data_IF_670314411899
#
_entry.id   IF_670314411899
#
_cell.length_a   1.000
_cell.length_b   1.000
_cell.length_c   1.000
_cell.angle_alpha   90.00
_cell.angle_beta   90.00
_cell.angle_gamma   90.00
#
_symmetry.space_group_name_H-M   'P 1'
#
loop_
_entity.id
_entity.type
_entity.pdbx_description
1 polymer ?
#
# COMPACT_ATOMS: atom_id res chain seq x y z
N UNK A 1 -68.36 74.87 39.82
CA UNK A 1 -67.24 75.36 40.96
C UNK A 1 -66.14 74.42 40.79
N UNK A 2 -66.74 73.88 42.46
CA UNK A 2 -65.88 72.20 42.74
C UNK A 2 -65.25 71.19 42.06
N UNK A 3 -66.54 70.52 40.98
CA UNK A 3 -66.35 70.00 40.58
C UNK A 3 -65.72 69.72 39.49
N UNK A 4 -65.61 71.34 38.41
CA UNK A 4 -64.48 71.36 37.94
C UNK A 4 -63.05 71.38 38.30
N UNK A 5 -62.88 72.02 39.57
CA UNK A 5 -61.32 71.61 39.97
C UNK A 5 -61.11 70.41 40.15
N UNK A 6 -62.07 69.53 40.50
CA UNK A 6 -61.83 68.07 41.31
C UNK A 6 -61.26 67.23 39.91
N UNK A 7 -61.92 67.37 38.83
CA UNK A 7 -61.62 66.03 37.44
C UNK A 7 -60.78 67.36 37.24
N UNK A 8 -60.26 68.81 37.29
CA UNK A 8 -58.80 68.97 37.39
C UNK A 8 -57.44 68.95 37.95
N UNK A 9 -57.91 68.27 39.33
CA UNK A 9 -56.96 67.57 39.83
C UNK A 9 -56.70 66.26 39.66
N UNK A 10 -58.03 65.04 39.21
CA UNK A 10 -57.41 63.69 38.83
C UNK A 10 -57.01 63.84 37.03
N UNK A 11 -57.09 65.14 36.35
CA UNK A 11 -56.21 64.88 35.03
C UNK A 11 -55.01 65.32 35.22
N UNK A 12 -54.55 66.22 36.20
CA UNK A 12 -53.54 66.65 36.07
C UNK A 12 -52.33 65.51 37.07
N UNK A 13 -52.76 65.01 37.97
CA UNK A 13 -51.99 63.65 39.03
C UNK A 13 -52.27 62.31 37.53
N UNK A 14 -53.01 62.21 36.60
CA UNK A 14 -53.04 61.56 35.71
C UNK A 14 -51.69 61.94 34.63
N UNK A 15 -51.76 63.07 33.97
CA UNK A 15 -51.02 63.67 33.66
C UNK A 15 -49.37 63.48 34.24
N UNK A 16 -49.52 63.58 35.41
CA UNK A 16 -47.97 63.67 36.30
C UNK A 16 -47.84 61.47 35.71
N UNK A 17 -48.77 61.47 36.18
CA UNK A 17 -48.39 59.23 36.33
C UNK A 17 -47.66 58.76 34.87
N UNK A 18 -48.63 59.10 33.81
CA UNK A 18 -48.40 58.83 32.43
C UNK A 18 -46.96 59.83 32.29
N UNK A 19 -46.99 60.97 32.73
CA UNK A 19 -45.35 61.34 32.63
C UNK A 19 -43.97 60.77 33.07
N UNK A 20 -44.41 60.40 34.11
CA UNK A 20 -43.61 59.72 34.98
C UNK A 20 -43.15 58.12 34.05
N UNK A 21 -44.23 57.66 33.77
CA UNK A 21 -44.50 56.26 32.54
C UNK A 21 -43.33 56.77 31.51
N UNK A 22 -43.81 57.71 31.05
CA UNK A 22 -43.37 58.42 29.79
C UNK A 22 -41.51 58.53 30.11
N UNK A 23 -41.19 59.02 30.91
CA UNK A 23 -40.05 59.32 31.59
C UNK A 23 -39.17 57.86 31.41
N UNK A 24 -39.84 56.79 31.79
CA UNK A 24 -39.21 55.70 32.70
C UNK A 24 -38.84 54.42 31.43
N UNK A 25 -40.24 54.83 30.29
CA UNK A 25 -40.19 54.42 29.11
C UNK A 25 -38.93 54.69 28.00
N UNK A 26 -38.59 56.36 28.15
CA UNK A 26 -37.42 56.80 27.28
C UNK A 26 -36.39 56.23 28.01
N UNK A 27 -35.96 56.13 29.19
CA UNK A 27 -35.05 55.80 29.69
C UNK A 27 -34.39 54.58 29.44
N UNK A 28 -35.56 53.82 29.72
CA UNK A 28 -35.30 51.95 29.26
C UNK A 28 -34.60 51.86 27.31
N UNK A 29 -35.59 52.98 26.73
CA UNK A 29 -35.51 53.23 25.61
C UNK A 29 -33.87 53.68 25.41
N UNK A 30 -33.11 54.44 26.39
CA UNK A 30 -31.91 54.89 25.84
C UNK A 30 -31.33 53.86 26.65
N UNK A 31 -31.11 53.48 27.59
CA UNK A 31 -30.33 52.06 27.77
C UNK A 31 -30.45 50.70 26.61
N UNK A 32 -31.43 50.52 26.29
CA UNK A 32 -31.58 49.26 25.17
C UNK A 32 -30.61 49.74 24.22
N UNK A 33 -31.43 50.82 23.63
CA UNK A 33 -29.98 51.52 22.39
C UNK A 33 -28.29 51.74 22.59
N UNK A 34 -27.52 51.94 23.91
CA UNK A 34 -26.72 52.19 24.16
C UNK A 34 -25.94 50.57 24.47
N UNK A 35 -27.24 49.51 24.70
CA UNK A 35 -26.09 48.22 24.89
C UNK A 35 -26.23 47.63 23.30
N UNK A 36 -27.29 47.86 22.83
CA UNK A 36 -27.17 47.72 21.20
C UNK A 36 -25.83 48.64 20.28
N UNK A 37 -25.56 49.13 21.00
CA UNK A 37 -23.99 49.89 20.34
C UNK A 37 -22.67 49.19 21.19
N UNK A 38 -23.09 48.70 22.31
CA UNK A 38 -21.91 48.16 23.01
C UNK A 38 -21.05 46.97 22.26
N UNK A 39 -19.74 46.48 22.90
CA UNK A 39 -19.15 46.20 21.81
C UNK A 39 -19.37 44.26 21.64
N UNK A 40 -20.52 43.94 22.88
CA UNK A 40 -21.26 42.42 22.48
C UNK A 40 -22.02 42.42 20.86
N UNK A 41 -23.22 43.85 20.95
CA UNK A 41 -23.95 44.01 20.06
C UNK A 41 -23.76 44.91 18.98
N UNK A 42 -22.72 45.60 18.90
CA UNK A 42 -22.32 46.36 18.00
C UNK A 42 -22.01 45.14 16.47
N UNK A 43 -22.08 45.65 15.46
CA UNK A 43 -21.73 44.77 14.33
C UNK A 43 -22.32 43.00 14.59
N UNK A 44 -23.39 42.83 15.19
CA UNK A 44 -23.16 41.42 15.60
C UNK A 44 -24.05 40.53 14.53
N UNK A 45 -24.53 41.11 13.78
CA UNK A 45 -25.75 40.32 12.20
C UNK A 45 -23.89 40.68 11.32
N UNK A 46 -23.42 41.33 10.99
CA UNK A 46 -22.09 41.08 10.41
C UNK A 46 -21.03 40.18 11.11
N UNK A 47 -21.13 39.99 11.81
CA UNK A 47 -20.22 38.80 12.67
C UNK A 47 -21.02 37.37 12.21
N UNK A 48 -22.15 37.57 12.65
CA UNK A 48 -22.72 36.84 12.32
C UNK A 48 -22.74 36.19 11.32
N UNK A 49 -23.06 36.51 9.71
CA UNK A 49 -22.96 36.55 8.40
C UNK A 49 -21.55 36.05 8.04
N UNK A 50 -20.57 36.69 8.68
CA UNK A 50 -18.84 36.32 8.67
C UNK A 50 -19.11 34.82 9.20
N UNK A 51 -19.07 34.32 10.58
CA UNK A 51 -18.87 32.73 10.88
C UNK A 51 -19.83 31.81 10.29
N UNK A 52 -21.09 32.20 9.63
CA UNK A 52 -22.48 31.71 9.32
C UNK A 52 -21.33 30.95 7.74
N UNK A 53 -20.99 32.29 7.06
CA UNK A 53 -19.97 31.83 6.03
C UNK A 53 -18.85 30.47 6.38
N UNK A 54 -18.17 30.71 7.22
CA UNK A 54 -17.18 30.25 8.01
C UNK A 54 -17.87 28.57 7.95
N UNK A 55 -18.89 28.56 8.89
CA UNK A 55 -19.39 27.42 9.14
C UNK A 55 -19.44 26.33 7.96
N UNK A 56 -20.71 27.26 6.85
CA UNK A 56 -20.97 26.62 6.05
C UNK A 56 -19.80 26.00 5.08
N UNK A 57 -18.47 27.28 4.89
CA UNK A 57 -17.63 26.75 4.37
C UNK A 57 -16.44 25.75 4.34
N UNK A 58 -16.97 25.32 5.59
CA UNK A 58 -16.07 24.44 6.26
C UNK A 58 -16.82 22.96 6.53
N UNK A 59 -18.26 22.90 6.46
CA UNK A 59 -19.19 22.03 6.59
C UNK A 59 -19.14 21.22 5.11
N UNK A 60 -19.28 22.37 3.95
CA UNK A 60 -18.79 21.70 2.49
C UNK A 60 -17.28 21.22 2.44
N UNK A 61 -16.37 21.78 3.16
CA UNK A 61 -14.76 20.94 2.91
C UNK A 61 -14.96 19.61 3.69
N UNK A 62 -15.33 19.92 4.70
CA UNK A 62 -15.60 18.01 5.30
C UNK A 62 -16.46 17.54 4.68
N UNK A 63 -16.96 17.89 4.05
CA UNK A 63 -18.20 16.65 3.35
C UNK A 63 -16.96 16.25 1.84
N UNK A 64 -16.62 17.27 1.22
CA UNK A 64 -15.47 17.13 0.25
C UNK A 64 -14.53 15.70 0.52
N UNK A 65 -14.05 16.36 1.80
CA UNK A 65 -12.83 15.10 2.28
C UNK A 65 -13.59 14.04 2.43
N UNK A 66 -14.34 14.25 2.60
CA UNK A 66 -14.68 12.57 2.70
C UNK A 66 -15.51 11.66 1.16
N UNK A 67 -15.77 12.81 0.47
CA UNK A 67 -15.87 12.33 -0.95
C UNK A 67 -14.45 11.61 -0.89
N UNK A 68 -12.89 12.61 -1.61
CA UNK A 68 -12.02 12.06 -1.52
C UNK A 68 -11.25 11.15 -0.74
N UNK A 69 -11.65 10.92 0.32
CA UNK A 69 -11.03 9.50 1.17
C UNK A 69 -11.66 8.45 0.71
N UNK A 70 -13.42 8.37 0.34
CA UNK A 70 -14.05 7.29 -0.22
C UNK A 70 -13.58 7.12 -1.56
N UNK A 71 -13.25 7.79 -2.49
CA UNK A 71 -12.90 7.71 -3.56
C UNK A 71 -11.23 7.23 -3.80
N UNK A 72 -10.29 7.65 -2.98
CA UNK A 72 -9.22 6.88 -2.43
C UNK A 72 -8.60 5.62 -1.69
N UNK A 73 -9.60 5.44 -1.06
CA UNK A 73 -10.02 4.10 -0.40
C UNK A 73 -10.22 3.21 -1.15
N UNK A 74 -11.61 3.49 -2.21
CA UNK A 74 -12.31 2.42 -3.28
C UNK A 74 -11.08 2.01 -4.02
N UNK A 75 -10.16 3.18 -4.40
CA UNK A 75 -9.32 3.36 -5.89
C UNK A 75 -8.26 2.44 -5.40
N UNK A 76 -7.71 2.11 -4.22
CA UNK A 76 -6.50 1.56 -3.19
C UNK A 76 -6.87 -0.42 -3.33
N UNK A 77 -8.16 -0.48 -2.91
CA UNK A 77 -8.80 -1.55 -3.02
C UNK A 77 -8.89 -2.55 -4.25
N UNK A 78 -9.27 -1.62 -4.90
CA UNK A 78 -9.03 -2.04 -6.01
C UNK A 78 -7.98 -2.50 -6.98
N UNK A 79 -6.77 -1.34 -6.43
CA UNK A 79 -5.49 -1.56 -7.28
C UNK A 79 -4.68 -2.47 -6.27
N UNK A 80 -4.96 -2.98 -4.94
CA UNK A 80 -4.67 -3.84 -4.54
C UNK A 80 -5.44 -5.17 -4.71
N UNK A 81 -6.73 -5.84 -5.15
CA UNK A 81 -7.15 -6.46 -5.50
C UNK A 81 -6.34 -7.02 -6.83
N UNK A 82 -6.45 -5.73 -7.71
CA UNK A 82 -5.74 -6.02 -9.34
C UNK A 82 -4.64 -6.66 -9.16
N UNK A 83 -3.48 -6.28 -8.18
CA UNK A 83 -2.24 -6.51 -7.90
C UNK A 83 -2.10 -8.18 -7.57
N UNK A 84 -2.73 -8.15 -6.80
CA UNK A 84 -2.82 -9.71 -6.43
C UNK A 84 -3.12 -10.58 -7.40
N UNK A 85 -4.36 -10.41 -8.09
CA UNK A 85 -4.65 -11.35 -9.47
C UNK A 85 -3.51 -11.17 -10.36
N UNK A 86 -2.79 -10.25 -10.71
CA UNK A 86 -1.62 -9.96 -11.59
C UNK A 86 -0.33 -11.01 -10.99
N UNK A 87 -0.22 -10.78 -10.02
CA UNK A 87 0.68 -11.55 -8.99
C UNK A 87 0.50 -13.38 -9.36
N UNK A 88 -1.07 -13.85 -8.73
CA UNK A 88 -1.05 -15.12 -8.65
C UNK A 88 -1.15 -15.46 -10.04
N UNK A 89 -1.47 -15.13 -10.76
CA UNK A 89 -1.22 -15.16 -12.28
C UNK A 89 -0.04 -15.61 -12.89
N UNK A 90 1.45 -14.86 -12.28
CA UNK A 90 2.50 -15.06 -13.09
C UNK A 90 2.77 -16.29 -12.11
N UNK A 91 2.66 -16.12 -10.30
CA UNK A 91 2.92 -17.46 -9.64
C UNK A 91 2.36 -18.91 -10.59
N UNK A 92 1.04 -19.14 -11.04
CA UNK A 92 0.48 -20.09 -11.90
C UNK A 92 0.89 -20.29 -12.63
N UNK A 93 1.66 -19.58 -13.66
CA UNK A 93 1.93 -19.73 -15.21
C UNK A 93 3.83 -20.83 -14.79
N UNK A 94 4.62 -19.98 -13.42
CA UNK A 94 5.81 -20.13 -12.84
C UNK A 94 6.36 -21.73 -12.61
N UNK A 95 4.64 -21.66 -11.40
CA UNK A 95 4.59 -23.00 -10.30
C UNK A 95 4.59 -24.57 -11.66
N UNK A 96 4.07 -24.07 -12.56
CA UNK A 96 3.09 -25.36 -13.62
C UNK A 96 4.61 -25.44 -13.68
N UNK A 97 5.58 -24.63 -14.47
CA UNK A 97 6.77 -25.08 -15.34
C UNK A 97 8.12 -25.76 -14.53
N UNK A 98 7.82 -25.00 -13.07
CA UNK A 98 9.21 -24.92 -12.23
C UNK A 98 9.03 -26.71 -11.41
N UNK A 99 7.94 -26.69 -11.12
CA UNK A 99 7.22 -27.51 -10.07
C UNK A 99 7.22 -28.72 -10.54
N UNK A 100 7.66 -30.31 -10.29
CA UNK A 100 7.43 -31.91 -11.07
C UNK A 100 6.70 -32.14 -10.32
N UNK A 101 6.64 -32.27 -8.98
CA UNK A 101 5.68 -32.83 -8.03
C UNK A 101 4.30 -32.93 -8.18
N UNK A 102 3.53 -34.21 -8.28
CA UNK A 102 2.45 -34.18 -8.26
C UNK A 102 1.59 -34.17 -7.29
N UNK A 103 2.12 -33.63 -6.33
CA UNK A 103 1.21 -33.60 -4.87
C UNK A 103 0.55 -31.86 -4.83
N UNK A 104 0.96 -31.01 -5.68
CA UNK A 104 0.46 -29.45 -5.37
C UNK A 104 0.46 -29.13 -6.84
N UNK A 105 -1.04 -28.81 -7.15
CA UNK A 105 -1.39 -28.45 -8.67
C UNK A 105 -1.18 -26.70 -9.12
N UNK A 106 -1.23 -26.33 -7.81
CA UNK A 106 -0.57 -24.42 -8.06
C UNK A 106 -0.78 -24.09 -6.46
N UNK A 107 -0.08 -22.91 -6.27
CA UNK A 107 -0.33 -22.12 -5.30
C UNK A 107 -0.55 -20.87 -5.56
N UNK A 108 -0.78 -20.14 -4.49
CA UNK A 108 -1.34 -18.60 -4.32
C UNK A 108 -1.26 -17.53 -3.63
N UNK A 109 -0.34 -16.91 -3.73
CA UNK A 109 -0.86 -15.52 -2.48
C UNK A 109 -2.43 -15.28 -2.24
N UNK A 110 -2.94 -15.17 -0.87
CA UNK A 110 -4.62 -15.29 -0.61
C UNK A 110 -4.21 -13.51 0.67
N UNK A 111 -4.63 -12.65 0.43
CA UNK A 111 -4.54 -11.54 0.84
C UNK A 111 -5.61 -11.43 1.62
N UNK A 112 -5.84 -11.85 3.17
CA UNK A 112 -7.37 -11.83 3.99
C UNK A 112 -7.71 -9.85 4.26
N UNK A 113 -8.38 -9.97 4.54
CA UNK A 113 -8.71 -8.34 4.93
C UNK A 113 -9.50 -8.81 6.35
N UNK A 114 -8.72 -7.94 7.20
CA UNK A 114 -9.33 -8.04 8.37
C UNK A 114 -10.91 -6.91 8.79
N UNK A 115 -11.58 -7.40 8.48
CA UNK A 115 -12.77 -6.60 8.49
C UNK A 115 -13.34 -6.09 9.85
N UNK A 116 -12.35 -6.02 10.55
CA UNK A 116 -12.63 -4.76 11.96
C UNK A 116 -11.60 -3.79 12.28
N UNK A 117 -10.92 -3.85 11.33
CA UNK A 117 -9.86 -2.70 11.60
C UNK A 117 -10.37 -0.80 11.15
N UNK A 118 -10.96 -0.46 12.60
CA UNK A 118 -11.46 1.27 12.33
C UNK A 118 -10.16 2.01 11.48
N UNK A 119 -11.24 2.90 11.06
CA UNK A 119 -10.91 3.85 9.61
C UNK A 119 -9.27 4.69 9.82
N UNK A 120 -8.63 4.25 10.70
CA UNK A 120 -7.26 4.55 10.80
C UNK A 120 -5.89 4.07 9.85
N UNK A 121 -6.24 2.30 9.46
CA UNK A 121 -5.40 1.47 9.59
C UNK A 121 -5.49 0.25 8.97
N UNK A 122 -5.46 -0.13 7.44
CA UNK A 122 -6.14 -1.10 7.08
C UNK A 122 -5.04 -2.32 6.59
N UNK A 123 -4.78 -3.41 8.04
CA UNK A 123 -4.60 -4.30 8.15
C UNK A 123 -4.61 -5.55 6.81
N UNK A 124 -3.47 -5.81 6.43
CA UNK A 124 -3.71 -7.39 5.47
C UNK A 124 -2.67 -8.77 6.12
N UNK A 125 -3.45 -9.40 5.88
CA UNK A 125 -3.42 -10.34 6.69
C UNK A 125 -2.67 -11.44 4.96
N UNK A 126 -1.55 -11.87 4.46
CA UNK A 126 -1.41 -12.47 3.57
C UNK A 126 -0.74 -13.88 3.88
N UNK A 127 -1.11 -14.71 3.36
CA UNK A 127 -0.27 -16.41 3.19
C UNK A 127 -0.86 -16.76 2.15
N UNK A 128 0.44 -18.06 1.75
CA UNK A 128 0.46 -18.60 1.22
C UNK A 128 -0.56 -19.79 1.10
N UNK A 129 -1.22 -19.97 -0.11
CA UNK A 129 -1.93 -21.43 -0.41
C UNK A 129 -1.56 -22.19 -0.95
N UNK A 130 -1.51 -23.18 -0.84
CA UNK A 130 -1.84 -24.29 -1.94
C UNK A 130 -3.21 -25.05 -2.49
N UNK A 131 -2.89 -25.74 -3.82
CA UNK A 131 -4.57 -26.37 -3.93
C UNK A 131 -3.68 -27.91 -4.69
N UNK A 132 -4.84 -28.55 -3.87
CA UNK A 132 -4.34 -29.82 -4.12
C UNK A 132 -5.89 -30.48 -4.37
N UNK A 133 -5.98 -30.93 -5.79
CA UNK A 133 -7.78 -31.29 -6.18
C UNK A 133 -8.50 -30.29 -6.06
N UNK A 134 -9.59 -30.75 -5.31
CA UNK A 134 -10.25 -29.48 -4.66
C UNK A 134 -10.12 -28.86 -3.77
N UNK A 135 -9.04 -29.04 -2.96
CA UNK A 135 -9.08 -28.40 -1.50
C UNK A 135 -8.07 -27.60 -1.76
N UNK A 136 -7.93 -26.45 -0.75
CA UNK A 136 -7.01 -25.37 -0.76
C UNK A 136 -6.27 -25.78 0.94
N UNK A 137 -5.21 -24.88 0.95
CA UNK A 137 -4.41 -25.55 2.53
C UNK A 137 -3.57 -24.50 2.38
N UNK A 138 -3.43 -24.03 3.41
CA UNK A 138 -2.39 -23.22 3.98
C UNK A 138 -0.84 -24.17 4.01
N UNK A 139 0.08 -23.19 3.05
CA UNK A 139 1.44 -23.97 2.75
C UNK A 139 2.35 -23.83 4.35
N UNK A 140 1.38 -22.84 5.17
CA UNK A 140 2.73 -22.56 6.36
C UNK A 140 2.58 -23.81 7.13
N UNK A 141 3.90 -24.60 7.38
CA UNK A 141 3.50 -25.90 8.48
C UNK A 141 3.18 -27.38 7.62
N UNK A 142 3.01 -27.11 6.36
CA UNK A 142 2.87 -28.09 5.62
C UNK A 142 3.28 -28.80 4.04
N UNK A 143 4.21 -27.85 3.71
CA UNK A 143 5.36 -28.10 2.82
C UNK A 143 6.80 -28.30 3.23
N UNK A 144 7.42 -29.42 2.42
CA UNK A 144 8.26 -29.88 2.27
C UNK A 144 9.69 -28.80 2.29
N UNK A 145 10.76 -28.68 2.72
CA UNK A 145 11.89 -27.74 2.25
C UNK A 145 12.43 -27.46 1.39
N UNK A 146 11.98 -28.34 0.24
CA UNK A 146 12.47 -28.40 -1.59
C UNK A 146 11.20 -27.22 -1.63
N UNK A 147 9.91 -27.45 -1.57
CA UNK A 147 8.61 -26.88 -1.96
C UNK A 147 8.81 -25.25 -1.40
N UNK A 148 8.87 -25.32 -0.31
CA UNK A 148 9.24 -23.67 0.21
C UNK A 148 10.21 -23.16 -0.36
N UNK A 149 11.29 -23.82 -1.27
CA UNK A 149 12.40 -22.90 -1.46
C UNK A 149 12.07 -21.96 -3.00
N UNK A 150 11.39 -23.62 -3.43
CA UNK A 150 10.87 -23.14 -4.89
C UNK A 150 9.13 -22.15 -4.44
N UNK A 151 8.58 -22.59 -3.68
CA UNK A 151 7.49 -21.20 -3.60
C UNK A 151 7.88 -20.14 -3.55
N UNK A 152 9.33 -19.93 -2.38
CA UNK A 152 9.91 -18.11 -2.47
C UNK A 152 10.31 -17.93 -3.63
N UNK A 153 11.14 -18.93 -4.31
CA UNK A 153 12.10 -18.32 -5.80
C UNK A 153 10.43 -18.23 -7.07
N UNK A 154 9.43 -19.16 -6.49
CA UNK A 154 8.51 -18.83 -7.73
C UNK A 154 7.90 -16.99 -7.45
N UNK A 155 7.39 -16.89 -5.79
CA UNK A 155 6.56 -15.86 -5.43
C UNK A 155 7.87 -14.37 -5.95
N UNK A 156 9.26 -14.50 -5.57
CA UNK A 156 9.86 -13.47 -5.59
C UNK A 156 10.12 -13.03 -7.02
N UNK A 157 10.31 -14.56 -7.87
CA UNK A 157 10.04 -14.03 -9.80
C UNK A 157 8.69 -13.22 -9.88
N UNK A 158 7.29 -13.54 -9.28
CA UNK A 158 6.28 -12.87 -9.63
C UNK A 158 6.36 -11.52 -9.32
N UNK A 159 7.06 -11.72 -8.31
CA UNK A 159 6.86 -9.57 -7.45
C UNK A 159 7.39 -8.83 -8.16
N UNK A 160 9.11 -9.36 -9.04
CA UNK A 160 9.81 -8.69 -9.47
C UNK A 160 9.12 -8.32 -10.80
N UNK A 161 8.56 -9.45 -11.80
CA UNK A 161 7.51 -8.84 -12.90
C UNK A 161 6.70 -7.87 -12.39
N UNK A 162 5.57 -7.92 -11.57
CA UNK A 162 4.75 -7.16 -11.55
C UNK A 162 5.53 -5.73 -10.81
N UNK A 163 6.26 -5.55 -10.26
CA UNK A 163 6.36 -4.72 -9.33
C UNK A 163 7.77 -3.85 -9.55
N UNK A 164 8.90 -4.85 -10.49
CA UNK A 164 10.14 -4.33 -10.95
C UNK A 164 9.76 -3.76 -12.35
N UNK A 165 9.45 -3.39 -12.83
CA UNK A 165 8.96 -2.66 -14.55
C UNK A 165 10.66 -1.51 -14.52
N UNK A 166 11.09 -1.62 -13.76
CA UNK A 166 11.92 -0.50 -13.97
C UNK A 166 13.28 -0.91 -13.00
N UNK A 167 13.35 -1.77 -12.64
CA UNK A 167 14.67 -2.42 -11.65
C UNK A 167 14.58 -4.04 -12.36
N UNK A 168 15.99 -3.69 -13.22
CA UNK A 168 16.37 -4.64 -13.47
C UNK A 168 17.21 -5.82 -13.37
N UNK A 169 17.46 -5.90 -11.95
CA UNK A 169 18.35 -6.68 -11.11
C UNK A 169 17.75 -7.58 -10.12
N UNK A 170 17.78 -9.11 -10.75
CA UNK A 170 17.65 -10.66 -9.99
C UNK A 170 18.81 -11.02 -9.22
N UNK A 171 19.07 -11.04 -8.30
CA UNK A 171 20.19 -11.89 -7.58
C UNK A 171 19.19 -13.39 -6.83
N UNK A 172 19.60 -14.60 -6.98
CA UNK A 172 19.25 -15.41 -7.05
C UNK A 172 20.73 -16.32 -5.68
N UNK A 173 20.93 -16.63 -4.54
CA UNK A 173 21.74 -17.42 -3.75
C UNK A 173 21.40 -18.68 -3.90
N UNK A 174 22.27 -19.40 -3.94
CA UNK A 174 22.23 -20.66 -4.34
C UNK A 174 20.01 -21.66 -4.08
N UNK A 175 19.64 -21.31 -5.46
CA UNK A 175 18.24 -21.34 -5.34
C UNK A 175 18.12 -23.01 -6.01
N UNK A 176 18.68 -23.52 -5.52
CA UNK A 176 18.85 -24.95 -5.87
C UNK A 176 18.61 -25.90 -4.69
N UNK A 177 18.89 -24.91 -3.58
CA UNK A 177 19.21 -25.67 -2.10
C UNK A 177 17.93 -26.45 -1.68
N UNK A 178 18.12 -27.76 -1.31
CA UNK A 178 17.05 -28.72 -1.25
C UNK A 178 16.19 -29.31 -2.37
N UNK A 179 16.24 -29.03 -3.72
CA UNK A 179 15.62 -29.10 -4.84
C UNK A 179 16.33 -30.74 -5.57
N UNK A 180 15.52 -31.60 -5.51
CA UNK A 180 15.79 -32.94 -6.55
C UNK A 180 15.92 -32.54 -8.32
N UNK A 181 16.65 -33.46 -9.08
CA UNK A 181 16.70 -32.84 -9.99
C UNK A 181 16.04 -32.38 -11.49
N UNK A 182 14.69 -32.91 -10.98
CA UNK A 182 13.31 -32.49 -11.80
C UNK A 182 13.23 -31.19 -11.47
N UNK A 183 13.39 -30.88 -10.36
CA UNK A 183 12.85 -29.48 -9.80
C UNK A 183 13.53 -28.73 -10.44
N UNK A 184 14.89 -28.73 -10.14
CA UNK A 184 16.09 -28.02 -10.98
C UNK A 184 16.26 -27.71 -12.26
N UNK A 185 15.89 -28.78 -13.19
CA UNK A 185 15.67 -28.85 -14.37
C UNK A 185 14.31 -27.80 -15.00
N UNK A 186 13.31 -27.87 -14.15
CA UNK A 186 11.99 -26.70 -13.97
C UNK A 186 12.22 -25.57 -14.09
N UNK A 187 13.06 -25.37 -12.43
CA UNK A 187 13.91 -24.02 -12.46
C UNK A 187 14.21 -23.00 -13.35
N UNK A 188 15.08 -24.23 -14.09
CA UNK A 188 16.25 -23.61 -15.15
C UNK A 188 15.63 -23.27 -16.14
N UNK A 189 14.25 -24.14 -16.80
CA UNK A 189 13.52 -23.97 -18.02
C UNK A 189 12.66 -22.40 -17.38
N UNK A 190 12.48 -22.10 -16.14
CA UNK A 190 11.31 -20.94 -15.98
C UNK A 190 12.27 -20.03 -15.89
N UNK A 191 13.63 -19.78 -15.23
CA UNK A 191 14.54 -19.11 -15.33
C UNK A 191 14.98 -18.26 -16.77
N UNK A 192 15.34 -19.23 -17.76
CA UNK A 192 15.55 -19.33 -19.12
C UNK A 192 14.68 -18.78 -19.49
N UNK A 193 13.17 -18.55 -19.76
CA UNK A 193 11.83 -18.51 -20.02
C UNK A 193 12.27 -16.72 -19.91
N UNK A 194 12.47 -16.14 -18.32
CA UNK A 194 11.68 -14.96 -17.51
C UNK A 194 13.56 -14.48 -18.33
N UNK A 195 14.45 -15.12 -18.33
CA UNK A 195 15.60 -14.38 -19.23
C UNK A 195 15.28 -13.79 -20.87
N UNK A 196 14.93 -14.81 -21.57
CA UNK A 196 14.16 -14.67 -22.86
C UNK A 196 12.76 -13.35 -23.20
N UNK A 197 12.09 -13.45 -22.31
CA UNK A 197 11.07 -12.68 -22.24
C UNK A 197 11.48 -11.03 -22.06
N UNK A 198 12.61 -11.15 -21.10
CA UNK A 198 13.41 -9.60 -20.53
C UNK A 198 14.69 -9.15 -21.30
N UNK A 199 15.28 -10.16 -22.25
CA UNK A 199 16.10 -9.84 -22.91
C UNK A 199 15.76 -8.70 -24.13
N UNK A 200 14.80 -8.28 -24.56
CA UNK A 200 13.84 -7.45 -25.03
C UNK A 200 14.14 -6.47 -24.32
N UNK A 201 14.37 -6.37 -23.11
CA UNK A 201 14.06 -4.73 -22.24
C UNK A 201 15.70 -4.34 -21.86
N UNK A 202 16.35 -3.77 -22.09
CA UNK A 202 17.73 -2.95 -21.79
C UNK A 202 18.39 -2.92 -20.54
N UNK A 203 17.16 -3.72 -19.18
CA UNK A 203 17.73 -3.35 -18.15
C UNK A 203 17.28 -4.46 -17.56
N UNK A 204 17.80 -5.42 -18.25
CA UNK A 204 17.73 -6.61 -17.13
C UNK A 204 18.71 -7.53 -16.81
N UNK A 205 19.36 -7.90 -15.79
CA UNK A 205 20.26 -8.67 -14.72
C UNK A 205 19.83 -9.60 -14.25
N UNK A 206 20.19 -10.44 -14.54
CA UNK A 206 19.90 -11.65 -13.68
C UNK A 206 21.84 -12.20 -12.98
N UNK A 207 21.46 -12.34 -11.36
CA UNK A 207 22.65 -12.87 -10.79
C UNK A 207 22.53 -14.41 -10.04
N UNK A 208 23.24 -15.51 -10.57
CA UNK A 208 22.76 -16.45 -9.94
C UNK A 208 24.32 -17.00 -9.21
N UNK A 209 23.96 -17.51 -8.13
CA UNK A 209 25.62 -17.78 -7.12
C UNK A 209 25.07 -19.25 -7.04
N UNK A 210 25.49 -19.96 -7.52
CA UNK A 210 25.11 -21.80 -7.43
C UNK A 210 26.80 -22.54 -7.13
N UNK A 211 26.37 -23.61 -6.14
CA UNK A 211 27.87 -24.71 -6.84
C UNK A 211 27.14 -25.69 -7.20
N UNK A 212 26.34 -25.76 -7.57
CA UNK A 212 25.57 -26.88 -8.58
C UNK A 212 26.48 -26.73 -10.15
N UNK A 213 27.24 -27.04 -10.47
CA UNK A 213 27.58 -27.19 -11.70
C UNK A 213 27.01 -28.23 -13.09
N UNK A 214 25.85 -29.10 -12.24
CA UNK A 214 25.25 -29.36 -13.21
C UNK A 214 23.57 -28.75 -13.62
N UNK A 215 23.38 -27.30 -12.18
CA UNK A 215 22.50 -26.95 -12.77
C UNK A 215 23.06 -26.04 -13.48
N UNK A 216 24.03 -25.35 -13.63
CA UNK A 216 25.04 -24.19 -14.29
C UNK A 216 25.07 -25.20 -16.09
N UNK A 217 24.64 -26.36 -15.97
CA UNK A 217 24.87 -26.84 -17.69
C UNK A 217 23.55 -27.23 -17.70
N UNK A 218 22.46 -27.38 -17.16
CA UNK A 218 21.23 -27.23 -17.24
C UNK A 218 20.56 -26.00 -17.63
N UNK A 219 21.09 -24.86 -17.45
CA UNK A 219 21.24 -23.42 -17.69
C UNK A 219 21.68 -22.86 -19.05
N UNK A 220 22.75 -23.27 -18.98
CA UNK A 220 23.81 -23.60 -20.42
C UNK A 220 22.53 -23.50 -21.73
N UNK A 221 21.97 -25.26 -21.18
CA UNK A 221 21.27 -25.78 -22.15
C UNK A 221 19.89 -25.50 -22.68
N UNK A 222 19.59 -25.04 -21.72
CA UNK A 222 18.21 -24.17 -21.85
C UNK A 222 18.26 -22.90 -22.23
N UNK A 223 19.16 -21.86 -21.91
CA UNK A 223 19.28 -20.45 -22.74
C UNK A 223 19.73 -20.93 -23.99
N UNK A 224 20.74 -21.92 -24.43
CA UNK A 224 21.42 -22.20 -25.70
C UNK A 224 20.25 -22.77 -26.54
N UNK A 225 19.17 -23.20 -26.45
CA UNK A 225 17.73 -23.66 -27.38
C UNK A 225 17.05 -22.30 -27.60
N UNK A 226 17.20 -20.85 -27.13
CA UNK A 226 16.77 -20.15 -27.14
C UNK A 226 17.27 -19.07 -28.25
N UNK A 227 16.38 -19.06 -29.47
CA UNK A 227 17.08 -18.17 -30.44
C UNK A 227 17.04 -16.57 -30.23
N UNK A 228 18.18 -15.83 -30.46
CA UNK A 228 18.47 -14.45 -30.55
C UNK A 228 19.17 -14.29 -29.12
N UNK A 229 19.20 -15.04 -28.53
CA UNK A 229 19.59 -14.66 -27.29
C UNK A 229 21.27 -14.76 -27.24
N UNK A 230 22.12 -13.87 -26.83
CA UNK A 230 23.38 -13.71 -26.48
C UNK A 230 23.69 -14.64 -25.09
N UNK A 231 24.70 -15.64 -25.56
CA UNK A 231 25.00 -16.62 -24.48
C UNK A 231 25.71 -15.75 -23.39
N UNK A 232 25.91 -15.71 -22.46
CA UNK A 232 27.21 -15.25 -21.33
C UNK A 232 28.36 -16.03 -21.77
N UNK A 233 29.05 -15.26 -22.03
CA UNK A 233 30.60 -15.88 -22.72
C UNK A 233 31.53 -16.50 -21.51
N UNK A 234 31.15 -15.97 -19.96
CA UNK A 234 32.22 -16.83 -19.00
C UNK A 234 31.32 -16.33 -17.75
N UNK A 235 31.88 -17.59 -16.67
CA UNK A 235 31.17 -17.56 -15.34
C UNK A 235 32.15 -17.23 -14.28
N UNK A 236 31.75 -16.59 -13.25
CA UNK A 236 33.01 -16.57 -12.02
C UNK A 236 32.98 -17.37 -11.29
N UNK A 237 34.36 -18.65 -10.97
CA UNK A 237 34.58 -19.38 -9.81
C UNK A 237 35.12 -18.50 -8.82
N UNK A 238 34.76 -18.46 -7.68
CA UNK A 238 35.14 -18.09 -6.53
C UNK A 238 35.52 -19.18 -5.66
N UNK A 239 37.19 -19.25 -5.23
CA UNK A 239 37.36 -20.01 -4.38
C UNK A 239 38.53 -19.24 -3.40
N UNK A 240 38.77 -20.18 -2.13
CA UNK A 240 39.32 -19.85 -1.09
C UNK A 240 40.96 -20.15 -1.52
N UNK A 241 41.93 -19.65 -1.37
CA UNK A 241 42.87 -20.17 -1.41
C UNK A 241 44.03 -19.51 0.11
N UNK A 242 45.04 -19.31 0.29
CA UNK A 242 46.26 -19.70 1.12
C UNK A 242 46.88 -18.89 0.45
N UNK A 243 47.85 -17.67 1.53
CA UNK A 243 49.19 -16.90 1.49
C UNK A 243 49.95 -17.99 1.80
N UNK A 244 51.38 -18.43 0.83
CA UNK A 244 52.24 -18.87 1.43
C UNK A 244 53.23 -17.83 2.12
N UNK A 245 52.60 -18.07 3.61
CA UNK A 245 53.32 -17.07 4.60
C UNK A 245 53.23 -17.52 6.15
N UNK A 246 53.68 -17.24 7.03
CA UNK A 246 53.81 -17.22 8.34
C UNK A 246 52.71 -17.58 8.39
N UNK A 247 51.95 -16.66 8.87
CA UNK A 247 50.40 -16.12 9.22
C UNK A 247 49.12 -16.55 8.52
N UNK A 248 49.38 -17.92 7.43
CA UNK A 248 48.51 -18.52 7.13
C UNK A 248 47.28 -18.35 6.66
N UNK A 249 47.20 -16.84 6.10
CA UNK A 249 46.24 -15.51 5.97
C UNK A 249 45.19 -16.50 4.65
N UNK A 250 44.29 -16.30 4.44
CA UNK A 250 43.08 -16.73 3.68
C UNK A 250 42.77 -15.64 2.57
N UNK A 251 42.73 -15.80 1.13
CA UNK A 251 42.24 -14.38 0.39
C UNK A 251 40.79 -15.59 -0.55
N UNK A 252 39.89 -14.91 -0.58
CA UNK A 252 39.26 -15.01 -1.53
C UNK A 252 39.52 -14.59 -3.68
N UNK A 253 39.96 -16.10 -4.03
CA UNK A 253 40.29 -15.65 -5.68
C UNK A 253 39.07 -15.84 -6.39
N UNK A 254 39.11 -15.11 -7.72
CA UNK A 254 38.03 -14.89 -8.33
C UNK A 254 38.88 -15.26 -10.02
N UNK A 255 37.72 -16.35 -10.39
CA UNK A 255 38.88 -16.56 -11.73
C UNK A 255 37.72 -17.08 -12.56
N UNK A 256 37.69 -16.19 -13.99
CA UNK A 256 37.13 -15.58 -15.06
C UNK A 256 36.88 -17.47 -15.72
N UNK A 257 35.95 -18.03 -15.86
CA UNK A 257 35.80 -19.35 -16.75
C UNK A 257 35.00 -19.12 -18.22
N UNK A 258 35.21 -19.57 -19.09
CA UNK A 258 34.24 -19.69 -20.04
C UNK A 258 33.31 -20.64 -19.88
N UNK A 259 32.36 -19.93 -20.51
CA UNK A 259 30.40 -20.75 -19.94
C UNK A 259 30.26 -22.04 -20.78
#
# INVERSE_FOLDING_TARGET
MAEVQNRMGECKESRAELGGRLTALRDQGRDLKQRLKGGSYAGVQEKRRKKLIDVETTAMAVADLEKYWTALDKALMRYHHMKIAEINKIIRELWQITYKGGDIDMIEIVSGEDGASNRAGRSYNYRVAMRKGSTILDMKGRCSAGQRVLASIVIRLALAETFCINCGILALDEPTTNLDFENKDGLAKALARIIAQRSQQSNFQLIVITHDEEFVGTMRTQLGSIAGFNMPEYYWCVSREQTCGPSGQFYSRMTRKPL
#
